data_IF_089117643961
#
_entry.id   IF_089117643961
#
_cell.length_a   1.000
_cell.length_b   1.000
_cell.length_c   1.000
_cell.angle_alpha   90.00
_cell.angle_beta   90.00
_cell.angle_gamma   90.00
#
_symmetry.space_group_name_H-M   'P 1'
#
loop_
_entity.id
_entity.type
_entity.pdbx_description
1 polymer ?
#
# COMPACT_ATOMS: atom_id res chain seq x y z
N UNK A 1 2.49 87.12 18.55
CA UNK A 1 2.89 87.99 17.67
C UNK A 1 1.84 87.86 16.35
N UNK A 2 1.04 86.63 16.05
CA UNK A 2 -0.36 86.37 14.71
C UNK A 2 -1.28 87.86 14.98
N UNK A 3 -2.05 88.06 16.41
CA UNK A 3 -3.09 89.21 17.11
C UNK A 3 -2.35 90.23 16.27
N UNK A 4 -1.37 90.98 16.55
CA UNK A 4 -0.66 92.15 15.92
C UNK A 4 -0.86 92.35 14.47
N UNK A 5 -0.78 91.05 13.73
CA UNK A 5 -0.65 90.91 12.37
C UNK A 5 -1.99 91.31 11.57
N UNK A 6 -2.93 90.78 12.06
CA UNK A 6 -4.30 90.62 11.53
C UNK A 6 -4.94 91.75 11.85
N UNK A 7 -4.82 92.55 13.03
CA UNK A 7 -5.18 93.93 12.99
C UNK A 7 -4.56 95.06 12.08
N UNK A 8 -3.27 95.41 12.22
CA UNK A 8 -2.33 95.96 11.01
C UNK A 8 -2.91 95.90 9.73
N UNK A 9 -3.35 94.31 9.12
CA UNK A 9 -4.12 94.45 7.87
C UNK A 9 -5.92 94.74 7.76
N UNK A 10 -6.62 94.87 8.99
CA UNK A 10 -7.53 95.32 8.93
C UNK A 10 -7.41 96.47 9.01
N UNK A 11 -7.03 97.46 10.13
CA UNK A 11 -6.28 99.03 9.34
C UNK A 11 -6.20 99.47 8.28
N UNK A 12 -5.47 98.57 7.72
CA UNK A 12 -4.82 98.82 6.08
C UNK A 12 -5.91 98.99 5.20
N UNK A 13 -6.67 98.00 5.27
CA UNK A 13 -8.02 97.69 4.51
C UNK A 13 -9.29 98.63 4.66
N UNK A 14 -9.69 98.73 6.07
CA UNK A 14 -10.79 100.05 6.16
C UNK A 14 -10.05 101.47 6.22
N UNK A 15 -8.92 101.67 6.80
CA UNK A 15 -8.25 102.97 7.06
C UNK A 15 -8.43 103.47 8.51
N UNK A 16 -7.78 104.28 9.00
CA UNK A 16 -7.92 104.53 10.39
C UNK A 16 -9.06 104.82 11.21
N UNK A 17 -9.78 105.78 10.34
CA UNK A 17 -11.23 106.23 10.74
C UNK A 17 -12.45 105.06 10.92
N UNK A 18 -11.97 104.44 10.01
CA UNK A 18 -13.19 103.42 10.20
C UNK A 18 -12.64 102.15 11.05
N UNK A 19 -11.44 101.92 11.28
CA UNK A 19 -10.67 101.05 12.34
C UNK A 19 -11.19 101.51 13.60
N UNK A 20 -11.12 102.64 14.03
CA UNK A 20 -11.44 103.32 15.09
C UNK A 20 -12.88 102.72 16.06
N UNK A 21 -13.77 102.94 14.65
CA UNK A 21 -14.77 102.48 15.10
C UNK A 21 -15.41 100.69 15.46
N UNK A 22 -14.52 100.29 14.61
CA UNK A 22 -14.77 98.51 14.52
C UNK A 22 -14.15 98.03 15.74
N UNK A 23 -12.93 98.90 16.17
CA UNK A 23 -11.63 98.63 17.28
C UNK A 23 -12.32 98.46 18.95
N UNK A 24 -13.27 99.91 18.97
CA UNK A 24 -14.33 99.89 19.73
C UNK A 24 -15.24 98.41 20.01
N UNK A 25 -15.78 98.25 18.89
CA UNK A 25 -16.98 97.07 18.40
C UNK A 25 -16.20 95.82 19.14
N UNK A 26 -15.15 95.46 18.57
CA UNK A 26 -14.18 94.43 18.75
C UNK A 26 -14.17 94.64 20.23
N UNK A 27 -13.77 95.35 21.20
CA UNK A 27 -13.93 95.13 22.83
C UNK A 27 -12.94 93.77 23.16
N UNK A 28 -12.07 93.76 22.55
CA UNK A 28 -10.39 93.12 23.01
C UNK A 28 -11.01 91.29 22.36
N UNK A 29 -12.04 91.21 21.62
CA UNK A 29 -12.43 89.56 20.77
C UNK A 29 -11.25 89.89 20.21
N UNK A 30 -10.60 88.48 19.96
CA UNK A 30 -9.44 88.47 19.08
C UNK A 30 -9.88 88.11 17.28
N UNK A 31 -9.57 88.33 16.40
CA UNK A 31 -9.83 88.35 15.02
C UNK A 31 -9.04 87.66 14.36
N UNK A 32 -9.84 86.24 13.98
CA UNK A 32 -9.45 84.90 12.87
C UNK A 32 -9.80 85.51 11.55
N UNK A 33 -8.68 85.68 10.98
CA UNK A 33 -8.37 85.97 9.28
C UNK A 33 -8.69 84.43 8.71
N UNK A 34 -9.76 84.17 7.76
CA UNK A 34 -9.39 83.11 6.99
C UNK A 34 -8.87 83.14 6.00
N UNK A 35 -7.33 82.84 6.34
CA UNK A 35 -6.22 82.91 5.36
C UNK A 35 -6.35 81.43 4.46
N UNK A 36 -7.01 80.96 4.74
CA UNK A 36 -6.79 79.51 4.31
C UNK A 36 -5.91 78.82 5.67
N UNK A 37 -5.81 78.80 6.73
CA UNK A 37 -5.49 78.27 7.62
C UNK A 37 -6.20 78.25 8.92
N UNK A 38 -7.62 78.77 9.09
CA UNK A 38 -7.99 78.31 9.67
C UNK A 38 -9.05 77.13 9.48
N UNK A 39 -9.37 76.38 10.21
CA UNK A 39 -9.85 75.25 10.81
C UNK A 39 -10.56 75.46 11.53
N UNK A 40 -12.28 75.18 11.84
CA UNK A 40 -13.41 75.29 12.36
C UNK A 40 -13.16 73.85 13.30
N UNK A 41 -13.48 74.34 14.93
CA UNK A 41 -13.29 72.81 15.37
C UNK A 41 -13.94 71.86 15.29
N UNK A 42 -15.37 72.34 14.81
CA UNK A 42 -16.05 71.33 14.37
C UNK A 42 -15.87 70.26 12.90
N UNK A 43 -14.73 70.78 11.93
CA UNK A 43 -14.36 70.11 10.72
C UNK A 43 -12.94 69.50 11.52
N UNK A 44 -12.30 70.18 12.46
CA UNK A 44 -10.97 69.08 13.08
C UNK A 44 -11.77 67.94 13.54
N UNK A 45 -12.81 67.99 14.54
CA UNK A 45 -13.52 66.87 15.62
C UNK A 45 -13.85 65.90 14.44
N UNK A 46 -14.37 66.11 13.45
CA UNK A 46 -15.28 65.29 12.29
C UNK A 46 -14.18 64.62 11.84
N UNK A 47 -12.56 65.47 10.92
CA UNK A 47 -11.49 64.66 10.64
C UNK A 47 -11.06 63.71 11.67
N UNK A 48 -10.89 63.98 12.94
CA UNK A 48 -10.33 63.42 13.69
C UNK A 48 -11.05 62.43 13.92
N UNK A 49 -11.89 62.49 14.30
CA UNK A 49 -13.20 60.64 14.59
C UNK A 49 -12.94 60.10 12.99
N UNK A 50 -13.09 60.47 12.08
CA UNK A 50 -12.74 60.17 10.73
C UNK A 50 -11.90 58.99 10.51
N UNK A 51 -10.24 59.61 11.03
CA UNK A 51 -9.10 59.05 11.22
C UNK A 51 -9.09 57.72 12.01
N UNK A 52 -9.62 57.83 13.14
CA UNK A 52 -9.77 56.87 14.62
C UNK A 52 -10.51 55.95 13.63
N UNK A 53 -11.76 56.02 13.04
CA UNK A 53 -12.53 55.21 12.55
C UNK A 53 -11.60 54.22 11.73
N UNK A 54 -11.01 54.74 10.26
CA UNK A 54 -10.32 54.54 9.58
C UNK A 54 -9.07 53.61 10.15
N UNK A 55 -8.63 54.16 11.46
CA UNK A 55 -7.44 53.55 11.96
C UNK A 55 -7.56 52.01 12.48
N UNK A 56 -8.96 52.22 13.28
CA UNK A 56 -9.45 50.77 13.89
C UNK A 56 -9.63 49.96 12.67
N UNK A 57 -10.85 50.79 11.49
CA UNK A 57 -11.14 49.68 10.40
C UNK A 57 -9.79 48.90 10.02
N UNK A 58 -8.76 49.62 9.43
CA UNK A 58 -7.31 49.27 9.03
C UNK A 58 -6.48 48.09 9.76
N UNK A 59 -6.57 48.36 11.46
CA UNK A 59 -6.36 47.57 12.40
C UNK A 59 -6.86 46.02 12.19
N UNK A 60 -8.16 46.07 12.37
CA UNK A 60 -9.63 44.49 12.11
C UNK A 60 -8.93 44.24 10.90
N UNK A 61 -8.70 44.96 9.43
CA UNK A 61 -8.46 43.45 8.12
C UNK A 61 -7.21 43.92 8.49
N UNK A 62 -5.85 44.00 8.59
CA UNK A 62 -4.91 44.06 8.95
C UNK A 62 -4.59 42.48 9.93
N UNK A 63 -5.93 42.11 10.88
CA UNK A 63 -5.76 41.02 11.87
C UNK A 63 -6.46 40.18 11.00
N UNK A 64 -7.66 40.46 10.34
CA UNK A 64 -7.92 39.48 9.52
C UNK A 64 -7.21 39.05 8.50
N UNK A 65 -6.48 39.58 7.68
CA UNK A 65 -5.80 39.26 6.87
C UNK A 65 -4.50 38.20 6.99
N UNK A 66 -3.68 38.65 8.62
CA UNK A 66 -2.71 37.59 9.28
C UNK A 66 -3.44 35.92 9.38
N UNK A 67 -4.40 36.63 10.08
CA UNK A 67 -5.35 35.66 10.51
C UNK A 67 -5.72 34.19 9.20
N UNK A 68 -6.03 35.01 8.16
CA UNK A 68 -6.46 34.61 6.99
C UNK A 68 -5.41 33.54 6.11
N UNK A 69 -3.83 34.41 5.80
CA UNK A 69 -2.63 33.77 6.06
C UNK A 69 -2.21 32.97 7.20
N UNK A 70 -2.37 32.70 7.86
CA UNK A 70 -1.73 31.64 9.09
C UNK A 70 -3.13 30.14 8.16
N UNK A 71 -4.40 30.48 8.23
CA UNK A 71 -5.30 29.60 7.89
C UNK A 71 -4.95 28.52 6.48
N UNK A 72 -4.74 29.73 5.82
CA UNK A 72 -4.13 29.16 4.36
C UNK A 72 -2.58 28.10 4.58
N UNK A 73 -1.81 28.25 5.57
CA UNK A 73 -0.53 28.03 5.37
C UNK A 73 -0.80 26.73 6.44
N UNK A 74 -1.41 26.43 7.14
CA UNK A 74 -2.01 25.46 7.59
C UNK A 74 -2.89 24.42 6.52
N UNK A 75 -3.53 24.70 5.56
CA UNK A 75 -4.27 23.99 4.83
C UNK A 75 -3.21 23.52 3.71
N UNK A 76 -2.58 24.42 3.21
CA UNK A 76 -1.14 23.77 2.43
C UNK A 76 -0.24 23.40 3.20
N UNK A 77 -0.21 22.74 4.38
CA UNK A 77 0.81 22.22 4.98
C UNK A 77 0.02 20.39 5.81
N UNK A 78 -1.35 20.70 5.76
CA UNK A 78 -2.20 19.71 5.79
C UNK A 78 -2.33 18.95 4.57
N UNK A 79 -2.95 19.90 3.60
CA UNK A 79 -2.86 18.95 2.30
C UNK A 79 -0.92 18.40 1.75
N UNK A 80 -0.38 18.75 1.53
CA UNK A 80 0.53 17.83 1.62
C UNK A 80 0.93 17.37 2.11
N UNK A 81 1.12 16.96 3.58
CA UNK A 81 1.20 15.52 4.29
C UNK A 81 -0.31 14.98 4.46
N UNK A 82 -0.98 15.47 4.23
CA UNK A 82 -2.04 14.26 3.34
C UNK A 82 -2.13 13.07 2.24
N UNK A 83 -1.53 14.15 0.94
CA UNK A 83 -1.29 13.73 -0.16
C UNK A 83 -0.17 12.85 0.00
N UNK A 84 0.89 13.35 0.50
CA UNK A 84 2.17 12.26 0.45
C UNK A 84 2.09 11.05 1.51
N UNK A 85 1.30 11.10 2.63
CA UNK A 85 0.50 9.44 3.29
C UNK A 85 -0.20 8.90 2.19
N UNK A 86 -1.12 9.40 1.87
CA UNK A 86 -1.62 8.69 0.37
C UNK A 86 -1.09 7.75 -0.67
N UNK A 87 -0.35 8.47 -1.53
CA UNK A 87 0.94 7.90 -2.44
C UNK A 87 1.73 7.11 -2.04
N UNK A 88 1.91 7.32 -0.63
CA UNK A 88 3.18 6.17 -0.02
C UNK A 88 2.11 4.75 0.06
N UNK A 89 0.99 5.34 0.82
CA UNK A 89 0.12 3.94 0.56
C UNK A 89 -0.70 3.07 -0.10
N UNK A 90 -0.82 3.63 -1.32
CA UNK A 90 -1.22 3.25 -2.73
C UNK A 90 0.29 2.56 -3.22
N UNK A 91 1.62 2.79 -3.22
CA UNK A 91 2.92 2.49 -3.77
C UNK A 91 2.68 0.86 -2.91
N UNK A 92 2.60 1.24 -1.93
CA UNK A 92 2.84 0.03 -0.66
C UNK A 92 1.63 -0.97 -0.93
N UNK A 93 0.53 -0.73 -1.11
CA UNK A 93 -0.62 -1.32 -1.86
C UNK A 93 -0.82 -2.32 -3.31
N UNK A 94 -0.24 -1.48 -3.82
CA UNK A 94 0.54 -1.93 -5.27
C UNK A 94 1.25 -3.34 -5.63
N UNK A 95 2.36 -2.61 -4.84
CA UNK A 95 3.59 -3.60 -4.86
C UNK A 95 3.09 -4.71 -3.57
N UNK A 96 2.34 -5.01 -2.87
CA UNK A 96 1.72 -5.80 -2.32
C UNK A 96 0.98 -6.66 -3.23
N UNK A 97 -0.31 -6.28 -3.74
CA UNK A 97 -1.07 -6.56 -4.93
C UNK A 97 -0.02 -7.76 -6.15
N UNK A 98 1.11 -7.11 -6.20
CA UNK A 98 1.83 -7.14 -7.44
C UNK A 98 2.87 -8.87 -6.70
N UNK A 99 3.19 -8.32 -5.38
CA UNK A 99 3.93 -9.96 -4.58
C UNK A 99 2.58 -10.74 -4.86
N UNK A 100 1.51 -10.94 -4.36
CA UNK A 100 0.32 -11.61 -4.01
C UNK A 100 -0.01 -12.74 -5.35
N UNK A 101 -0.13 -11.65 -6.31
CA UNK A 101 -0.61 -12.12 -7.99
C UNK A 101 0.98 -13.15 -8.20
N UNK A 102 2.31 -12.38 -8.38
CA UNK A 102 3.37 -14.04 -8.36
C UNK A 102 3.10 -14.86 -8.06
N UNK A 103 2.42 -15.07 -6.18
CA UNK A 103 2.61 -15.78 -5.26
C UNK A 103 1.28 -16.94 -5.85
N UNK A 104 0.31 -16.71 -6.33
CA UNK A 104 -0.73 -16.79 -6.89
C UNK A 104 -0.47 -17.95 -7.78
N UNK A 105 -0.02 -16.92 -8.74
CA UNK A 105 0.64 -17.37 -10.50
C UNK A 105 1.45 -18.41 -10.13
N UNK A 106 2.75 -18.56 -9.33
CA UNK A 106 3.66 -19.72 -8.94
C UNK A 106 2.53 -21.36 -8.23
N UNK A 107 1.55 -20.38 -7.23
CA UNK A 107 1.00 -21.90 -6.85
C UNK A 107 0.12 -21.98 -7.65
N UNK A 108 -0.26 -21.42 -8.85
CA UNK A 108 -1.29 -22.38 -9.43
C UNK A 108 -0.53 -22.77 -10.52
N UNK A 109 0.81 -22.23 -10.96
CA UNK A 109 1.32 -23.11 -11.83
C UNK A 109 2.00 -24.68 -11.11
N UNK A 110 2.10 -24.82 -9.94
CA UNK A 110 2.16 -25.73 -8.52
C UNK A 110 1.61 -26.68 -8.46
N UNK A 111 -0.07 -26.41 -8.48
CA UNK A 111 -0.46 -27.27 -9.04
C UNK A 111 -1.46 -28.14 -9.78
N UNK A 112 -1.17 -27.15 -10.97
CA UNK A 112 -0.95 -27.42 -12.40
C UNK A 112 0.18 -28.89 -12.89
N UNK A 113 0.55 -29.00 -12.71
CA UNK A 113 1.99 -29.37 -12.36
C UNK A 113 2.03 -30.32 -11.71
N UNK A 114 1.32 -30.26 -10.48
CA UNK A 114 0.99 -31.77 -9.74
C UNK A 114 0.16 -32.68 -10.51
N UNK A 115 -0.74 -31.74 -10.73
CA UNK A 115 -2.19 -32.37 -11.12
C UNK A 115 -1.66 -33.22 -12.48
N UNK A 116 -0.97 -32.30 -13.69
CA UNK A 116 -0.73 -33.01 -14.69
C UNK A 116 0.62 -34.47 -14.20
N UNK A 117 1.16 -33.87 -13.38
CA UNK A 117 2.12 -35.52 -12.97
C UNK A 117 1.43 -36.28 -12.10
N UNK A 118 0.09 -36.20 -11.65
CA UNK A 118 -0.60 -37.65 -11.07
C UNK A 118 -1.17 -38.05 -12.13
N UNK A 119 -2.04 -37.37 -13.05
CA UNK A 119 -2.95 -37.60 -14.33
C UNK A 119 -2.10 -38.61 -15.05
N UNK A 120 -0.69 -37.88 -15.18
CA UNK A 120 0.34 -38.91 -15.84
C UNK A 120 0.16 -39.86 -15.03
N UNK A 121 0.70 -40.49 -14.17
CA UNK A 121 1.15 -41.31 -13.43
C UNK A 121 -0.13 -42.52 -13.72
N UNK A 122 -1.20 -41.82 -13.57
CA UNK A 122 -2.25 -42.77 -13.11
C UNK A 122 -2.67 -43.46 -14.68
N UNK A 123 -2.48 -42.64 -15.69
CA UNK A 123 -2.54 -42.97 -17.15
C UNK A 123 -1.39 -44.07 -17.41
N UNK A 124 -0.12 -44.00 -17.07
CA UNK A 124 1.20 -44.63 -17.62
C UNK A 124 0.70 -46.03 -16.32
N UNK A 125 0.02 -46.09 -15.15
CA UNK A 125 -0.24 -47.62 -14.90
C UNK A 125 -1.59 -48.11 -15.36
N UNK A 126 -2.70 -47.08 -15.75
CA UNK A 126 -3.67 -47.68 -16.34
C UNK A 126 -2.98 -48.58 -17.87
N UNK A 127 -1.94 -48.14 -18.58
CA UNK A 127 -1.11 -48.41 -19.58
C UNK A 127 -0.23 -49.93 -19.22
N UNK A 128 -0.19 -50.03 -17.97
CA UNK A 128 0.49 -51.55 -17.56
C UNK A 128 1.95 -51.45 -17.22
N UNK A 129 2.12 -50.10 -16.76
CA UNK A 129 3.50 -49.55 -16.10
C UNK A 129 3.09 -49.97 -14.52
N UNK A 130 3.69 -51.31 -14.18
CA UNK A 130 3.57 -51.75 -12.54
C UNK A 130 4.68 -51.44 -11.68
N UNK A 131 5.67 -51.08 -12.35
CA UNK A 131 6.92 -51.21 -11.58
C UNK A 131 7.03 -49.44 -11.12
N UNK A 132 7.28 -48.91 -10.23
CA UNK A 132 7.11 -47.08 -9.64
C UNK A 132 9.16 -46.72 -10.59
N UNK A 133 9.66 -47.73 -10.23
CA UNK A 133 10.70 -47.07 -11.08
C UNK A 133 10.45 -46.78 -12.94
N UNK A 134 10.16 -47.85 -13.10
CA UNK A 134 9.56 -47.41 -14.62
C UNK A 134 8.62 -46.08 -14.97
N UNK A 135 8.25 -46.57 -14.32
CA UNK A 135 6.90 -44.89 -13.86
C UNK A 135 7.63 -44.01 -13.61
N UNK A 136 8.36 -43.43 -12.76
CA UNK A 136 9.34 -42.01 -13.18
C UNK A 136 9.94 -42.55 -13.82
N UNK A 137 10.51 -43.02 -15.06
CA UNK A 137 11.66 -43.13 -15.90
C UNK A 137 10.94 -42.81 -17.08
N UNK A 138 9.39 -42.82 -17.53
CA UNK A 138 8.94 -43.04 -18.77
C UNK A 138 7.92 -41.72 -18.00
N UNK A 139 7.77 -41.38 -17.24
CA UNK A 139 6.57 -39.78 -16.83
C UNK A 139 8.22 -38.57 -17.19
N UNK A 140 9.67 -39.03 -17.41
CA UNK A 140 10.36 -37.84 -17.66
C UNK A 140 10.56 -37.99 -19.41
N UNK A 141 10.00 -38.94 -20.22
CA UNK A 141 9.52 -38.08 -21.50
C UNK A 141 8.48 -37.63 -21.46
N UNK A 142 7.54 -37.12 -20.94
CA UNK A 142 6.33 -36.23 -21.03
C UNK A 142 7.05 -34.75 -20.42
N UNK A 143 6.81 -33.66 -21.00
CA UNK A 143 6.33 -32.27 -20.74
C UNK A 143 5.47 -32.02 -19.71
N UNK A 144 5.48 -31.70 -18.64
CA UNK A 144 4.19 -31.66 -17.65
C UNK A 144 3.79 -30.58 -17.97
N UNK A 145 4.72 -29.17 -17.96
CA UNK A 145 4.29 -27.89 -18.39
C UNK A 145 3.43 -27.96 -19.50
N UNK A 146 3.93 -28.65 -20.34
CA UNK A 146 3.06 -28.53 -21.87
C UNK A 146 2.01 -29.71 -22.25
N UNK A 147 1.46 -30.44 -21.18
CA UNK A 147 0.80 -31.40 -21.31
C UNK A 147 -0.63 -30.94 -20.96
N UNK A 148 -1.80 -30.99 -22.45
CA UNK A 148 -2.97 -30.78 -22.90
C UNK A 148 -3.97 -31.73 -22.27
N UNK A 149 -4.98 -31.64 -21.13
CA UNK A 149 -5.82 -32.24 -20.92
C UNK A 149 -7.09 -31.91 -21.75
N UNK A 150 -7.78 -32.92 -22.07
CA UNK A 150 -9.35 -33.18 -23.14
C UNK A 150 -9.95 -32.96 -21.71
N UNK A 151 -11.82 -32.70 -22.36
CA UNK A 151 -12.93 -32.07 -21.38
C UNK A 151 -13.36 -33.71 -20.82
N UNK A 152 -12.74 -34.90 -20.87
CA UNK A 152 -12.91 -35.73 -20.05
C UNK A 152 -11.78 -36.19 -19.35
N UNK A 153 -11.29 -35.67 -18.74
CA UNK A 153 -10.04 -35.51 -17.94
C UNK A 153 -8.56 -36.25 -18.28
N UNK A 154 -8.61 -36.91 -19.88
CA UNK A 154 -7.14 -37.20 -20.45
C UNK A 154 -6.66 -36.80 -20.88
N UNK A 155 -5.32 -37.25 -21.12
CA UNK A 155 -4.53 -35.92 -21.78
C UNK A 155 -4.47 -36.60 -22.99
N UNK A 156 -4.53 -35.32 -23.86
CA UNK A 156 -4.38 -35.78 -25.25
C UNK A 156 -3.17 -36.28 -26.37
N UNK A 157 -3.22 -37.30 -27.39
CA UNK A 157 -2.76 -37.92 -27.72
C UNK A 157 -1.79 -38.81 -26.71
N UNK A 158 -2.05 -39.12 -25.65
CA UNK A 158 -1.80 -39.85 -24.54
C UNK A 158 -1.49 -41.33 -25.56
N UNK A 159 -2.68 -42.09 -25.76
CA UNK A 159 -2.59 -43.29 -26.79
C UNK A 159 -1.40 -43.29 -27.52
N UNK A 160 -1.47 -42.20 -28.43
CA UNK A 160 -0.11 -42.40 -29.60
C UNK A 160 1.30 -42.56 -28.90
N UNK A 161 1.42 -41.54 -27.74
CA UNK A 161 2.26 -41.71 -27.32
C UNK A 161 2.53 -42.80 -26.49
N UNK A 162 2.26 -43.44 -26.24
CA UNK A 162 2.01 -44.70 -24.77
C UNK A 162 2.29 -45.96 -26.32
N UNK A 163 1.84 -46.02 -27.10
CA UNK A 163 1.79 -46.58 -28.01
C UNK A 163 3.46 -47.11 -28.53
N UNK A 164 4.18 -45.74 -29.26
CA UNK A 164 5.65 -45.62 -29.37
C UNK A 164 6.19 -46.17 -27.90
N UNK A 165 6.15 -45.55 -26.61
CA UNK A 165 7.12 -45.86 -26.00
C UNK A 165 6.86 -47.63 -25.60
N UNK A 166 5.85 -47.86 -25.77
CA UNK A 166 5.37 -49.50 -25.82
C UNK A 166 6.56 -50.32 -26.61
N UNK A 167 6.66 -49.46 -27.75
CA UNK A 167 7.75 -50.27 -29.17
C UNK A 167 9.20 -49.81 -28.22
N UNK A 168 9.73 -48.77 -28.18
CA UNK A 168 10.69 -48.71 -27.21
C UNK A 168 11.14 -49.16 -26.53
N UNK A 169 10.22 -49.27 -25.69
CA UNK A 169 10.70 -49.58 -24.05
C UNK A 169 9.66 -50.87 -23.76
N UNK A 170 9.23 -51.57 -24.48
CA UNK A 170 8.95 -52.88 -23.93
C UNK A 170 8.72 -53.22 -22.98
N UNK A 171 10.23 -53.62 -22.15
CA UNK A 171 10.57 -54.49 -20.57
C UNK A 171 10.11 -53.74 -20.02
N UNK A 172 10.07 -52.08 -20.07
CA UNK A 172 9.16 -51.20 -18.73
C UNK A 172 7.81 -51.21 -18.64
N UNK A 173 7.23 -52.17 -19.56
CA UNK A 173 5.39 -52.25 -19.48
C UNK A 173 5.77 -53.92 -19.26
N UNK A 174 4.76 -54.07 -18.32
CA UNK A 174 4.02 -55.65 -17.91
C UNK A 174 4.32 -55.96 -16.37
N UNK A 175 4.15 -56.82 -15.96
CA UNK A 175 4.50 -57.67 -14.82
C UNK A 175 5.49 -58.01 -14.58
N UNK A 176 6.23 -57.36 -12.92
CA UNK A 176 7.29 -57.98 -12.45
C UNK A 176 7.88 -59.27 -12.23
N UNK A 177 7.60 -60.15 -13.12
CA UNK A 177 8.51 -61.44 -13.18
C UNK A 177 9.07 -61.15 -11.92
N UNK A 178 8.89 -61.78 -10.70
CA UNK A 178 9.96 -61.77 -9.88
C UNK A 178 10.84 -63.63 -9.86
N UNK A 179 11.56 -63.47 -10.90
CA UNK A 179 12.86 -64.66 -11.13
C UNK A 179 13.38 -64.91 -9.79
N UNK A 180 12.31 -65.27 -8.76
CA UNK A 180 12.99 -65.68 -7.31
C UNK A 180 12.47 -67.69 -7.46
N UNK A 181 13.77 -68.20 -7.57
CA UNK A 181 13.91 -69.22 -6.80
C UNK A 181 13.13 -70.17 -6.04
N UNK A 182 11.51 -70.47 -6.72
CA UNK A 182 10.62 -71.17 -5.58
C UNK A 182 11.87 -71.74 -4.55
N UNK A 183 11.27 -71.76 -2.97
CA UNK A 183 11.76 -72.56 -2.00
C UNK A 183 11.48 -73.61 -2.09
N UNK A 184 12.43 -74.93 -2.73
CA UNK A 184 11.82 -76.34 -3.18
C UNK A 184 12.91 -76.92 -4.07
N UNK A 185 13.65 -76.11 -4.66
CA UNK A 185 14.71 -76.82 -5.56
C UNK A 185 16.32 -76.64 -5.51
N UNK A 186 16.97 -77.12 -4.03
CA UNK A 186 17.46 -77.35 -3.66
C UNK A 186 18.21 -78.71 -3.02
N UNK A 187 18.88 -79.09 -3.99
CA UNK A 187 19.45 -80.61 -3.25
C UNK A 187 19.75 -80.78 -1.94
N UNK A 188 19.17 -81.78 -0.97
CA UNK A 188 19.72 -82.21 -0.09
C UNK A 188 19.72 -81.33 1.38
N UNK A 189 18.55 -81.68 2.43
CA UNK A 189 18.75 -81.99 3.70
C UNK A 189 17.31 -82.99 3.80
N UNK A 190 17.31 -83.72 4.52
CA UNK A 190 16.53 -85.32 4.42
C UNK A 190 15.30 -84.12 5.95
N UNK A 191 14.49 -84.90 5.73
CA UNK A 191 12.91 -84.73 6.92
C UNK A 191 13.27 -85.42 8.29
N UNK A 192 14.51 -85.05 8.60
CA UNK A 192 14.78 -85.94 9.99
C UNK A 192 14.75 -84.98 10.91
N UNK A 193 15.31 -83.56 11.01
CA UNK A 193 16.09 -82.67 11.85
C UNK A 193 14.78 -82.03 12.16
N UNK A 194 13.86 -82.23 11.93
CA UNK A 194 12.60 -80.63 12.46
C UNK A 194 11.52 -81.36 13.20
N UNK A 195 11.87 -82.56 14.18
CA UNK A 195 11.09 -83.13 15.18
C UNK A 195 11.33 -83.29 16.14
N UNK A 196 11.56 -82.60 17.29
CA UNK A 196 11.83 -82.47 18.40
C UNK A 196 11.98 -81.47 19.26
N UNK A 197 11.34 -79.96 19.05
CA UNK A 197 11.42 -79.06 19.80
C UNK A 197 9.51 -79.12 20.35
N UNK A 198 9.67 -79.98 21.73
CA UNK A 198 8.18 -79.86 22.45
C UNK A 198 8.22 -78.29 23.00
N UNK A 199 6.76 -77.86 22.83
CA UNK A 199 6.90 -76.60 23.71
C UNK A 199 6.77 -76.57 25.43
N UNK A 200 6.93 -77.78 25.72
CA UNK A 200 7.66 -78.16 27.18
C UNK A 200 9.05 -76.99 26.99
N UNK A 201 9.78 -77.33 26.27
CA UNK A 201 11.07 -76.85 26.70
C UNK A 201 11.45 -74.83 26.31
N UNK A 202 10.35 -74.46 25.89
CA UNK A 202 10.53 -73.06 25.76
C UNK A 202 9.57 -72.84 27.19
N UNK A 203 9.04 -72.87 27.95
CA UNK A 203 8.24 -72.83 29.15
C UNK A 203 9.35 -72.39 30.41
N UNK A 204 10.67 -73.80 30.17
CA UNK A 204 11.19 -74.06 31.39
C UNK A 204 12.49 -72.89 31.39
N UNK A 205 12.58 -71.91 30.39
CA UNK A 205 14.02 -71.10 30.37
C UNK A 205 13.39 -69.69 30.42
N UNK A 206 12.05 -69.07 30.96
CA UNK A 206 11.01 -68.25 31.05
C UNK A 206 11.34 -67.57 32.93
N UNK A 207 10.80 -69.13 33.75
CA UNK A 207 10.23 -69.23 34.95
C UNK A 207 10.83 -69.16 36.63
N UNK A 208 12.41 -69.77 35.64
CA UNK A 208 13.27 -69.65 37.06
C UNK A 208 14.75 -69.46 36.00
N UNK A 209 14.83 -68.12 36.51
CA UNK A 209 16.74 -67.73 36.66
C UNK A 209 17.36 -68.80 37.46
N UNK A 210 18.04 -69.75 36.82
CA UNK A 210 19.64 -70.55 37.14
C UNK A 210 20.21 -69.39 37.79
N UNK A 211 20.18 -68.93 39.05
CA UNK A 211 21.68 -68.51 39.70
C UNK A 211 23.14 -68.13 39.35
#
# INVERSE_FOLDING_TARGET
MKRMSYLKKLKELIGDEAFKKVEVDLNGKELILNDGNYIPKKTFDDKLDEIKTLTKEKETLTGDLKTSQESLKKMEDEKKSGNQTVEQQIADLTKKIDEQNNKIAQKDKELQLKSNESLLKDSLTGAGVKNPKNLKLLMKEFDLDKLEVDKDGKIKGFDDSVKKLQEDYKPLFGEEQFGGTPPGQGNGATTEDMKEMSTEDFYSSEVFGKK
#
